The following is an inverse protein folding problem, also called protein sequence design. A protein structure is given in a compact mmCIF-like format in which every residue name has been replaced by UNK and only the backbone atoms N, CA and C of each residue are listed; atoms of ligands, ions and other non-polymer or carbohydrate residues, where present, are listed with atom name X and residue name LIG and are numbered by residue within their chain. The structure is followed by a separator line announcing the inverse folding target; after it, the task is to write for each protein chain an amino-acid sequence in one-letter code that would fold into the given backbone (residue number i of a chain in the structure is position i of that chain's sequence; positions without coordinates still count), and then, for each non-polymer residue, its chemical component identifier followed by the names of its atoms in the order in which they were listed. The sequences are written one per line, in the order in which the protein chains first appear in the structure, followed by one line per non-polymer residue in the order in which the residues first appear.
data_IF_302728680040
#
_entry.id   IF_302728680040
#
_cell.length_a   1.000
_cell.length_b   1.000
_cell.length_c   1.000
_cell.angle_alpha   90.00
_cell.angle_beta   90.00
_cell.angle_gamma   90.00
#
_symmetry.space_group_name_H-M   'P 1'
#
loop_
_entity.id
_entity.type
_entity.pdbx_description
1 polymer ?
#
# COMPACT_ATOMS: atom_id res chain seq x y z
N UNK A 1 0.42 15.05 4.75
CA UNK A 1 0.05 14.34 5.20
C UNK A 1 -0.16 13.07 4.60
N UNK A 2 0.12 11.65 3.97
CA UNK A 2 -0.26 11.10 3.15
C UNK A 2 -1.85 10.24 4.32
N UNK A 3 -2.71 10.71 3.18
CA UNK A 3 -4.11 9.68 3.94
C UNK A 3 -4.80 8.35 3.29
N UNK A 4 -5.28 7.47 4.18
CA UNK A 4 -5.51 6.12 3.49
C UNK A 4 -7.27 6.28 3.51
N UNK A 5 -7.35 5.27 3.35
CA UNK A 5 -8.84 4.94 3.19
C UNK A 5 -8.90 3.26 3.80
N UNK A 6 -9.36 2.71 5.05
CA UNK A 6 -9.55 2.44 5.95
C UNK A 6 -10.73 1.47 5.05
N UNK A 7 -11.15 -0.18 4.97
CA UNK A 7 -12.07 -1.12 4.87
C UNK A 7 -11.91 -2.18 6.14
N UNK A 8 -12.62 -3.07 6.88
CA UNK A 8 -12.66 -3.85 7.40
C UNK A 8 -13.75 -4.91 7.41
N UNK A 9 -13.40 -6.28 7.57
CA UNK A 9 -14.28 -7.08 7.00
C UNK A 9 -14.30 -8.60 7.55
N UNK A 10 -15.04 -9.20 7.81
CA UNK A 10 -15.03 -10.45 8.80
C UNK A 10 -15.43 -11.73 7.54
N UNK A 11 -14.29 -12.68 6.93
CA UNK A 11 -13.97 -13.87 6.21
C UNK A 11 -13.53 -15.01 6.82
N UNK A 12 -14.10 -15.93 6.17
CA UNK A 12 -14.00 -17.25 6.90
C UNK A 12 -12.80 -17.81 6.61
N UNK A 13 -12.01 -17.78 6.18
CA UNK A 13 -10.25 -18.04 5.83
C UNK A 13 -9.58 -17.05 5.14
N UNK A 14 -7.94 -16.65 4.87
CA UNK A 14 -7.11 -16.24 4.54
C UNK A 14 -6.87 -16.00 2.66
N UNK A 15 -7.86 -17.64 2.43
CA UNK A 15 -8.07 -17.87 1.26
C UNK A 15 -9.04 -17.40 0.46
N UNK A 16 -9.93 -16.86 1.46
CA UNK A 16 -11.69 -16.29 0.65
C UNK A 16 -11.11 -14.66 0.92
N UNK A 17 -10.63 -14.22 1.65
CA UNK A 17 -10.41 -12.95 1.55
C UNK A 17 -9.09 -12.75 0.26
N UNK A 18 -8.41 -13.49 0.31
CA UNK A 18 -6.84 -13.21 -1.12
C UNK A 18 -8.49 -13.24 -2.60
N UNK A 19 -9.08 -14.35 -2.26
CA UNK A 19 -9.91 -14.24 -3.73
C UNK A 19 -10.79 -13.33 -3.72
N UNK A 20 -11.25 -12.78 -2.56
CA UNK A 20 -11.81 -11.16 -2.49
C UNK A 20 -11.41 -10.33 -3.22
N UNK A 21 -10.57 -10.32 -3.28
CA UNK A 21 -9.21 -8.61 -3.65
C UNK A 21 -8.43 -9.22 -5.05
N UNK A 22 -8.43 -10.54 -5.40
CA UNK A 22 -7.84 -10.57 -6.97
C UNK A 22 -8.63 -10.83 -7.89
N UNK A 23 -7.36 -9.55 -8.48
CA UNK A 23 -7.81 -8.88 -9.94
C UNK A 23 -6.99 -9.58 -11.13
N UNK A 24 -6.06 -11.12 -10.76
CA UNK A 24 -5.27 -12.16 -11.72
C UNK A 24 -6.35 -12.01 -13.16
N UNK A 25 -7.29 -12.28 -13.04
CA UNK A 25 -7.85 -12.68 -14.19
C UNK A 25 -8.79 -11.23 -15.26
N UNK A 26 -8.92 -9.75 -13.87
CA UNK A 26 -9.31 -9.00 -14.74
C UNK A 26 -7.76 -8.47 -15.33
N UNK A 27 -6.16 -8.64 -14.57
CA UNK A 27 -5.43 -8.35 -15.27
C UNK A 27 -4.78 -8.98 -16.88
N UNK A 28 -5.55 -9.95 -16.95
CA UNK A 28 -4.92 -11.45 -17.64
C UNK A 28 -5.69 -11.23 -19.00
N UNK A 29 -7.06 -10.40 -18.67
CA UNK A 29 -8.14 -9.93 -19.83
C UNK A 29 -7.52 -8.61 -20.55
N UNK A 30 -7.37 -7.78 -19.59
CA UNK A 30 -6.87 -6.08 -19.97
C UNK A 30 -6.26 -6.06 -20.56
N UNK A 31 -4.95 -6.90 -20.50
CA UNK A 31 -4.00 -7.12 -21.03
C UNK A 31 -3.77 -7.62 -22.64
N UNK A 32 -4.69 -8.58 -22.34
CA UNK A 32 -5.03 -9.33 -24.01
C UNK A 32 -6.07 -8.65 -24.55
N UNK A 33 -7.08 -8.27 -24.43
CA UNK A 33 -7.98 -7.34 -25.34
C UNK A 33 -8.00 -5.97 -24.97
N UNK A 34 -7.10 -4.87 -24.05
CA UNK A 34 -7.51 -3.74 -23.57
C UNK A 34 -8.85 -3.09 -23.76
N UNK A 35 -9.88 -4.05 -22.94
CA UNK A 35 -11.26 -4.00 -22.80
C UNK A 35 -11.44 -4.24 -21.40
N UNK A 36 -12.53 -2.77 -21.48
CA UNK A 36 -13.10 -3.34 -19.73
C UNK A 36 -13.63 -4.77 -19.42
N UNK A 37 -13.70 -5.28 -18.79
CA UNK A 37 -14.83 -6.68 -18.68
C UNK A 37 -15.04 -6.78 -17.22
N UNK A 38 -16.40 -5.94 -16.47
CA UNK A 38 -16.95 -6.23 -15.17
C UNK A 38 -16.60 -7.61 -14.50
N UNK A 39 -16.99 -8.27 -15.32
CA UNK A 39 -17.32 -9.49 -14.69
C UNK A 39 -16.33 -10.24 -13.92
N UNK A 40 -14.75 -9.96 -14.92
CA UNK A 40 -13.31 -10.30 -14.70
C UNK A 40 -12.85 -9.85 -13.50
N UNK A 41 -13.46 -8.95 -12.72
CA UNK A 41 -13.04 -7.69 -11.86
C UNK A 41 -13.05 -8.71 -10.69
N UNK A 42 -12.56 -8.80 -9.32
CA UNK A 42 -12.21 -9.08 -8.05
C UNK A 42 -13.37 -8.35 -7.70
N UNK A 43 -14.66 -9.04 -6.68
CA UNK A 43 -15.05 -8.86 -5.78
C UNK A 43 -15.22 -7.31 -5.11
N UNK A 44 -13.96 -7.02 -4.63
CA UNK A 44 -13.99 -5.46 -4.13
C UNK A 44 -14.01 -4.64 -5.10
N UNK A 45 -13.93 -4.65 -6.47
CA UNK A 45 -13.74 -3.83 -7.30
C UNK A 45 -15.07 -3.95 -7.71
N UNK A 46 -15.51 -4.76 -8.14
CA UNK A 46 -17.14 -4.82 -8.61
C UNK A 46 -17.97 -4.23 -7.38
N UNK A 47 -17.81 -4.25 -6.28
CA UNK A 47 -18.84 -3.51 -5.04
C UNK A 47 -18.39 -2.02 -4.79
N UNK A 48 -17.02 -1.75 -4.97
CA UNK A 48 -16.46 -0.03 -5.50
C UNK A 48 -17.08 0.18 -6.61
N UNK A 49 -17.50 -0.56 -7.62
CA UNK A 49 -18.00 0.25 -8.88
C UNK A 49 -16.15 0.86 -9.28
N UNK A 50 -15.02 0.20 -9.40
CA UNK A 50 -13.86 0.66 -10.02
C UNK A 50 -13.57 -0.65 -10.82
N UNK A 51 -12.57 0.01 -12.04
CA UNK A 51 -11.53 -1.16 -12.54
C UNK A 51 -11.22 -2.05 -12.16
N UNK A 52 -9.66 -1.02 -11.86
CA UNK A 52 -8.72 -2.07 -11.07
C UNK A 52 -8.58 -0.91 -9.99
N UNK A 53 -7.55 -1.58 -8.60
CA UNK A 53 -6.91 -0.58 -8.06
C UNK A 53 -5.09 -0.81 -8.08
N UNK A 54 -4.39 -0.08 -7.96
CA UNK A 54 -2.63 -0.55 -8.01
C UNK A 54 -2.39 -1.40 -6.78
N UNK A 55 -1.83 -1.89 -6.77
CA UNK A 55 -1.56 -2.97 -5.52
C UNK A 55 -0.38 -2.20 -4.97
N UNK A 56 0.69 -1.62 -5.09
CA UNK A 56 1.73 -0.58 -4.93
C UNK A 56 1.16 0.37 -3.61
N UNK A 57 0.01 0.70 -3.70
CA UNK A 57 -1.01 1.37 -3.02
C UNK A 57 -1.88 0.93 -1.85
N UNK A 58 -1.72 -0.41 -1.94
CA UNK A 58 -2.83 -1.67 -0.82
C UNK A 58 -1.62 -1.82 -0.13
N UNK A 59 -2.50 -2.23 0.78
CA UNK A 59 -1.78 -3.05 2.31
C UNK A 59 -3.58 -3.48 2.73
N UNK A 60 -2.69 -4.92 3.04
CA UNK A 60 -3.98 -6.15 3.47
C UNK A 60 -3.57 -6.74 4.47
N UNK A 61 -4.38 -6.84 5.43
CA UNK A 61 -3.97 -7.59 6.49
C UNK A 61 -5.29 -8.95 7.04
N UNK A 62 -4.91 -9.85 7.15
CA UNK A 62 -5.18 -10.90 7.66
C UNK A 62 -4.64 -11.17 8.90
N UNK A 63 -6.36 -10.93 10.16
CA UNK A 63 -5.59 -11.49 11.33
C UNK A 63 -6.82 -12.28 12.32
N UNK A 64 -6.10 -13.76 12.37
CA UNK A 64 -7.11 -15.07 12.10
C UNK A 64 -7.45 -14.69 14.34
N UNK A 65 -6.89 -13.51 15.27
CA UNK A 65 -7.32 -13.07 16.28
C UNK A 65 -8.19 -12.39 16.15
N UNK A 66 -8.45 -11.49 15.46
CA UNK A 66 -9.38 -11.22 14.33
C UNK A 66 -9.13 -9.97 14.55
N UNK A 67 -10.78 -8.68 15.52
CA UNK A 67 -10.46 -7.38 15.08
C UNK A 67 -9.26 -6.91 16.11
N UNK A 68 -9.05 -7.29 17.48
CA UNK A 68 -7.94 -6.45 18.09
C UNK A 68 -6.72 -6.44 17.53
N UNK A 69 -6.20 -7.68 16.91
CA UNK A 69 -5.18 -7.56 15.84
C UNK A 69 -4.99 -6.76 14.95
N UNK A 70 -6.08 -6.80 14.33
CA UNK A 70 -6.33 -5.51 12.73
C UNK A 70 -5.85 -4.22 13.60
N UNK A 71 -6.70 -3.75 14.71
CA UNK A 71 -6.30 -2.34 15.31
C UNK A 71 -4.98 -1.65 14.92
N UNK A 72 -4.27 -2.88 16.14
CA UNK A 72 -3.15 -2.63 16.61
C UNK A 72 -1.97 -2.83 14.95
N UNK A 73 -2.56 -2.86 14.06
CA UNK A 73 -1.55 -3.28 12.72
C UNK A 73 -2.02 -1.66 11.54
N UNK A 74 -3.18 -1.37 11.88
CA UNK A 74 -3.55 -0.16 11.27
C UNK A 74 -2.49 1.07 11.63
N UNK A 75 -1.93 1.95 10.63
CA UNK A 75 -0.94 2.81 10.83
C UNK A 75 -1.86 4.04 10.58
N UNK A 76 -2.58 4.59 11.88
CA UNK A 76 -3.27 5.26 12.19
C UNK A 76 -4.11 6.09 13.28
N UNK A 77 -4.15 7.07 13.99
CA UNK A 77 -4.52 7.29 15.14
C UNK A 77 -5.77 6.07 15.62
N UNK A 78 -5.06 5.34 16.94
CA UNK A 78 -5.83 4.33 17.29
C UNK A 78 -7.30 4.45 17.99
N UNK A 79 -7.36 6.15 18.58
CA UNK A 79 -8.50 6.55 18.71
C UNK A 79 -9.74 6.97 17.86
N UNK A 80 -9.32 7.41 17.01
CA UNK A 80 -10.10 7.69 15.60
C UNK A 80 -10.31 6.51 15.02
N UNK A 81 -9.48 5.29 14.80
CA UNK A 81 -10.12 4.09 14.53
C UNK A 81 -11.25 3.52 14.95
N UNK A 82 -10.54 3.36 16.48
CA UNK A 82 -11.64 2.89 17.36
C UNK A 82 -12.98 3.50 17.76
N UNK A 83 -13.10 4.98 17.48
CA UNK A 83 -14.41 5.57 17.51
C UNK A 83 -15.69 5.30 16.02
N UNK A 84 -14.67 5.01 14.81
CA UNK A 84 -15.27 4.61 13.55
C UNK A 84 -15.95 3.25 13.72
N UNK A 85 -14.86 2.58 14.25
CA UNK A 85 -15.30 0.58 14.86
C UNK A 85 -16.34 0.72 15.43
N UNK A 86 -16.60 1.39 16.73
CA UNK A 86 -18.00 1.39 17.08
C UNK A 86 -19.14 2.45 16.94
N UNK A 87 -18.45 3.78 16.02
CA UNK A 87 -19.83 4.06 15.29
C UNK A 87 -20.29 3.41 14.03
N UNK A 88 -19.37 2.28 13.88
CA UNK A 88 -20.00 1.48 12.37
C UNK A 88 -20.48 0.22 13.09
N UNK A 89 -20.70 0.05 14.23
CA UNK A 89 -21.29 -0.67 14.91
C UNK A 89 -20.55 -2.21 14.90
N UNK A 90 -19.26 -1.99 14.52
CA UNK A 90 -18.66 -3.31 13.99
C UNK A 90 -17.99 -3.95 15.34
N UNK A 91 -18.64 -5.49 15.68
CA UNK A 91 -18.46 -6.59 16.64
C UNK A 91 -16.81 -7.52 16.48
N UNK A 92 -16.99 -7.33 14.57
CA UNK A 92 -16.01 -8.53 14.41
C UNK A 92 -15.70 -8.34 12.70
N UNK A 93 -13.97 -8.59 13.14
CA UNK A 93 -13.58 -7.74 11.63
C UNK A 93 -11.79 -9.32 11.62
N UNK A 94 -11.75 -9.46 10.82
CA UNK A 94 -10.54 -10.82 10.44
C UNK A 94 -9.71 -9.81 9.46
N UNK A 95 -10.12 -9.06 8.60
CA UNK A 95 -9.34 -8.83 7.38
C UNK A 95 -9.52 -7.45 7.82
N UNK A 96 -8.53 -6.49 7.23
CA UNK A 96 -8.60 -5.38 7.05
C UNK A 96 -7.79 -5.05 5.70
N UNK A 97 -8.14 -3.65 4.99
CA UNK A 97 -8.07 -3.57 3.72
C UNK A 97 -7.64 -1.85 3.48
N UNK A 98 -6.26 -1.42 3.49
CA UNK A 98 -5.73 0.10 3.61
C UNK A 98 -5.02 0.75 2.19
N UNK A 99 -6.12 1.36 1.42
CA UNK A 99 -5.69 2.22 0.32
C UNK A 99 -4.96 3.25 0.32
N UNK A 100 -4.30 4.03 -0.30
CA UNK A 100 -4.24 5.30 -0.17
C UNK A 100 -4.55 6.58 -1.18
N UNK A 101 -4.94 7.32 -0.41
CA UNK A 101 -6.35 8.05 -1.07
C UNK A 101 -5.96 8.98 -2.49
N UNK A 102 -4.21 9.10 -3.18
CA UNK A 102 -4.12 10.15 -3.85
C UNK A 102 -4.53 8.80 -5.30
N UNK A 103 -4.86 7.56 -5.18
CA UNK A 103 -5.62 7.10 -6.59
C UNK A 103 -7.15 6.65 -6.26
N UNK A 104 -7.45 7.20 -7.67
CA UNK A 104 -8.44 6.46 -8.23
C UNK A 104 -10.39 6.63 -7.48
N UNK A 105 -10.05 5.92 -6.23
CA UNK A 105 -10.79 5.98 -5.16
C UNK A 105 -11.47 6.78 -4.62
N UNK A 106 -12.82 7.30 -5.09
CA UNK A 106 -13.57 8.49 -4.34
C UNK A 106 -14.04 8.10 -2.47
N UNK A 107 -14.15 8.76 -2.06
CA UNK A 107 -14.83 8.31 -0.36
C UNK A 107 -16.13 7.62 -0.42
N UNK A 108 -16.98 8.43 -1.72
CA UNK A 108 -17.99 7.72 -1.88
C UNK A 108 -18.65 6.45 -2.45
N UNK A 109 -17.28 5.92 -3.65
CA UNK A 109 -17.25 4.78 -4.18
C UNK A 109 -17.23 3.67 -2.64
N UNK A 110 -15.95 4.56 -2.07
CA UNK A 110 -15.41 3.42 -0.83
C UNK A 110 -16.58 3.09 0.06
N UNK A 111 -17.53 4.24 0.04
CA UNK A 111 -18.85 3.67 0.97
C UNK A 111 -19.89 2.05 0.34
N UNK A 112 -19.52 2.00 -0.71
CA UNK A 112 -20.24 0.84 -1.56
C UNK A 112 -19.73 -0.51 -1.13
N UNK A 113 -18.88 -0.84 -0.71
CA UNK A 113 -18.64 -2.08 -0.44
C UNK A 113 -19.65 -3.25 0.17
N UNK A 114 -19.90 -4.11 0.33
CA UNK A 114 -20.97 -4.71 1.27
C UNK A 114 -20.45 -5.83 1.62
N UNK A 115 -19.19 -6.58 1.36
CA UNK A 115 -18.92 -7.48 2.46
C UNK A 115 -17.78 -7.11 3.02
N UNK A 116 -17.37 -5.78 3.15
CA UNK A 116 -16.34 -4.95 4.34
C UNK A 116 -16.97 -3.42 4.31
N UNK A 117 -16.53 -2.98 5.51
CA UNK A 117 -17.28 -1.71 6.11
C UNK A 117 -16.01 -0.53 6.12
N UNK A 118 -16.67 0.23 4.83
CA UNK A 118 -15.87 1.41 4.86
C UNK A 118 -15.62 2.56 6.45
N UNK A 119 -14.49 2.33 7.11
CA UNK A 119 -14.42 3.23 8.38
C UNK A 119 -13.92 4.24 8.38
N UNK A 120 -13.38 5.15 7.36
CA UNK A 120 -13.12 6.23 6.89
C UNK A 120 -11.91 6.48 5.95
N UNK A 121 -11.16 7.86 5.85
CA UNK A 121 -10.44 8.31 5.56
C UNK A 121 -9.55 9.07 6.47
N UNK A 122 -8.25 8.35 6.68
CA UNK A 122 -7.60 8.46 8.32
C UNK A 122 -6.05 9.22 7.95
N UNK A 123 -5.21 10.35 8.46
CA UNK A 123 -3.73 10.37 7.97
C UNK A 123 -2.99 9.43 8.58
N UNK A 124 -2.17 8.71 7.17
CA UNK A 124 -1.15 7.98 8.01
C UNK A 124 -0.25 8.51 8.66
N UNK A 125 -0.11 7.70 9.33
CA UNK A 125 1.20 7.43 11.04
C UNK A 125 1.50 6.38 10.97
N UNK A 126 2.82 6.04 10.68
CA UNK A 126 3.35 5.17 11.33
C UNK A 126 3.85 4.82 12.60
N UNK A 127 3.63 6.01 13.64
CA UNK A 127 3.88 5.81 15.03
C UNK A 127 2.66 6.78 15.36
N UNK A 128 1.27 6.13 15.60
CA UNK A 128 0.57 6.50 15.90
C UNK A 128 0.48 6.45 17.83
N UNK A 129 0.55 8.15 17.68
CA UNK A 129 0.47 8.50 19.48
C UNK A 129 -0.51 7.60 20.39
N UNK A 130 -0.42 6.75 21.09
CA UNK A 130 -1.48 6.46 21.85
C UNK A 130 -1.24 4.95 22.27
N UNK A 131 -0.52 4.47 21.52
CA UNK A 131 -0.24 2.46 21.53
C UNK A 131 1.51 2.69 21.50
N UNK A 132 1.86 2.02 22.71
CA UNK A 132 3.12 0.69 22.69
C UNK A 132 2.30 -0.10 21.77
N UNK A 133 2.45 0.66 20.30
CA UNK A 133 2.14 -0.58 19.26
C UNK A 133 3.34 -1.43 19.16
N UNK A 134 3.26 -2.20 19.51
CA UNK A 134 3.76 -3.60 18.97
C UNK A 134 4.03 -3.85 17.17
N UNK A 135 5.38 -3.20 17.18
CA UNK A 135 5.35 -3.63 15.86
C UNK A 135 5.94 -4.80 15.16
N UNK A 136 5.05 -5.71 15.64
CA UNK A 136 4.66 -7.16 15.90
C UNK A 136 4.15 -7.42 13.74
N UNK A 137 3.77 -6.09 13.75
CA UNK A 137 3.09 -6.48 12.01
C UNK A 137 4.06 -5.89 10.63
N UNK A 138 4.32 -4.88 11.08
CA UNK A 138 5.34 -3.89 9.87
C UNK A 138 6.78 -5.11 9.53
N UNK A 139 6.79 -5.62 8.83
CA UNK A 139 7.82 -6.22 8.08
C UNK A 139 8.43 -5.16 7.59
N UNK A 140 9.82 -4.54 8.50
CA UNK A 140 10.84 -3.95 7.96
C UNK A 140 12.01 -4.86 6.92
N UNK A 141 12.30 -4.58 5.87
CA UNK A 141 13.12 -5.01 5.33
C UNK A 141 14.36 -3.98 5.50
N UNK A 142 15.28 -4.67 6.12
CA UNK A 142 16.83 -4.02 6.22
C UNK A 142 17.75 -4.67 5.19
N UNK A 143 18.31 -3.75 4.17
CA UNK A 143 19.58 -4.06 3.74
C UNK A 143 20.54 -3.55 4.57
N UNK A 144 22.01 -4.24 4.29
CA UNK A 144 23.46 -3.65 4.94
C UNK A 144 24.33 -4.55 3.72
N UNK A 145 24.96 -3.01 3.74
CA UNK A 145 26.06 -2.97 2.62
C UNK A 145 27.14 -1.86 2.74
N UNK A 146 28.26 -2.20 1.95
CA UNK A 146 29.76 -1.09 2.27
C UNK A 146 29.20 -0.77 1.20
N UNK A 147 30.12 0.91 0.65
CA UNK A 147 30.10 1.42 -0.49
C UNK A 147 31.06 2.40 -0.15
N UNK A 148 32.25 2.17 -1.20
CA UNK A 148 33.41 2.67 -1.64
C UNK A 148 32.82 4.44 -1.92
N UNK A 149 31.73 4.39 -2.05
CA UNK A 149 31.06 6.05 -3.03
C UNK A 149 31.20 7.38 -1.85
N UNK A 150 30.91 8.61 -2.41
CA UNK A 150 30.48 9.22 -1.45
C UNK A 150 29.29 9.48 -1.01
N UNK A 151 28.95 9.98 -0.09
CA UNK A 151 27.62 10.23 0.65
C UNK A 151 25.95 10.40 -0.92
N UNK A 152 26.62 11.14 -1.67
CA UNK A 152 25.98 12.26 -2.83
C UNK A 152 25.94 11.32 -3.80
N UNK A 153 26.99 10.58 -4.09
CA UNK A 153 27.69 9.51 -5.19
C UNK A 153 26.38 8.09 -5.16
N UNK A 154 26.28 7.76 -3.54
CA UNK A 154 25.34 6.73 -3.29
C UNK A 154 23.68 7.30 -2.69
N UNK A 155 23.63 8.09 -2.90
CA UNK A 155 21.93 8.96 -2.73
C UNK A 155 21.25 8.59 -4.28
N UNK A 156 22.16 8.87 -5.09
CA UNK A 156 21.82 8.68 -6.42
C UNK A 156 21.55 7.51 -7.09
N UNK A 157 22.25 6.37 -6.32
CA UNK A 157 21.10 4.65 -6.63
C UNK A 157 19.57 4.61 -6.18
N UNK A 158 19.36 5.87 -5.17
CA UNK A 158 18.07 5.81 -5.11
C UNK A 158 17.27 6.93 -5.88
N UNK A 159 17.29 7.75 -6.49
CA UNK A 159 16.88 8.60 -7.03
C UNK A 159 16.18 8.12 -8.43
N UNK A 160 14.62 8.22 -8.07
CA UNK A 160 13.73 7.90 -9.10
C UNK A 160 13.24 9.04 -9.72
N UNK A 161 13.52 10.70 -9.46
CA UNK A 161 12.81 11.44 -9.91
C UNK A 161 12.61 11.34 -11.49
N UNK A 162 13.43 10.79 -12.51
CA UNK A 162 12.82 10.96 -14.04
C UNK A 162 11.57 9.18 -14.19
N UNK A 163 11.79 8.62 -13.68
CA UNK A 163 11.04 7.76 -13.50
C UNK A 163 9.10 7.87 -12.91
N UNK A 164 9.52 8.56 -11.91
CA UNK A 164 8.25 8.82 -11.26
C UNK A 164 7.25 10.74 -12.17
N UNK A 165 8.67 11.07 -12.48
CA UNK A 165 8.16 12.00 -14.04
C UNK A 165 7.10 11.39 -14.79
N UNK A 166 8.02 10.15 -15.09
CA UNK A 166 6.84 9.26 -16.45
C UNK A 166 5.40 8.99 -16.12
N UNK A 167 5.53 8.66 -14.61
CA UNK A 167 4.44 7.91 -14.53
C UNK A 167 3.90 8.86 -14.14
N UNK A 168 3.78 10.17 -13.39
CA UNK A 168 2.52 10.99 -13.65
C UNK A 168 2.47 11.53 -14.75
N UNK A 169 3.24 11.87 -15.77
CA UNK A 169 2.89 12.60 -16.98
C UNK A 169 1.49 10.99 -17.86
N UNK A 170 2.00 10.06 -17.38
CA UNK A 170 0.98 8.91 -18.15
C UNK A 170 -0.19 8.91 -16.91
N UNK A 171 -0.27 8.87 -16.22
CA UNK A 171 -1.05 9.36 -15.24
C UNK A 171 -2.15 9.94 -15.33
N UNK A 172 -1.66 11.29 -15.67
CA UNK A 172 -2.65 12.43 -15.67
C UNK A 172 -2.76 12.34 -17.23
N UNK A 173 -2.56 11.68 -17.73
CA UNK A 173 -2.66 11.45 -19.18
C UNK A 173 -1.83 12.61 -20.33
N UNK A 174 -0.90 13.04 -19.64
CA UNK A 174 -0.26 13.94 -20.42
C UNK A 174 0.73 13.21 -21.96
N UNK A 175 0.73 12.12 -21.36
CA UNK A 175 1.37 10.97 -22.58
C UNK A 175 0.74 10.08 -22.28
N UNK A 176 1.20 9.12 -23.59
CA UNK A 176 0.43 7.90 -24.04
C UNK A 176 1.66 7.01 -24.22
N UNK A 177 2.78 7.23 -23.81
CA UNK A 177 3.81 6.55 -23.79
C UNK A 177 3.70 6.19 -22.25
N UNK A 178 4.07 4.39 -21.92
CA UNK A 178 4.32 4.10 -21.12
C UNK A 178 5.60 4.19 -19.84
N UNK A 179 5.70 4.38 -18.90
CA UNK A 179 6.99 4.79 -18.23
C UNK A 179 7.69 3.43 -18.67
N UNK A 180 8.99 3.58 -18.52
CA UNK A 180 10.29 3.20 -19.22
C UNK A 180 10.80 2.12 -17.87
N UNK A 181 10.96 1.03 -17.75
CA UNK A 181 11.17 0.51 -16.60
C UNK A 181 13.14 0.76 -16.42
N UNK A 182 13.42 1.13 -17.40
CA UNK A 182 15.08 1.10 -17.38
C UNK A 182 15.39 2.72 -17.09
N UNK A 183 14.43 3.47 -16.76
CA UNK A 183 14.52 4.60 -15.80
C UNK A 183 14.25 4.64 -14.42
N UNK A 184 14.37 3.61 -13.96
CA UNK A 184 13.72 2.84 -12.32
C UNK A 184 15.12 3.48 -11.57
N UNK A 185 15.04 3.61 -10.26
CA UNK A 185 16.59 4.26 -9.83
C UNK A 185 16.99 2.58 -9.66
N UNK A 186 18.63 2.70 -9.51
CA UNK A 186 19.43 1.29 -8.70
C UNK A 186 18.71 0.50 -8.63
N UNK A 187 18.22 1.02 -7.18
CA UNK A 187 17.80 0.27 -6.06
C UNK A 187 16.43 -0.43 -6.11
N UNK A 188 15.44 -0.12 -6.97
CA UNK A 188 14.61 -0.32 -7.52
C UNK A 188 14.46 -1.68 -8.37
N UNK A 189 15.69 -1.24 -9.29
CA UNK A 189 15.42 -2.41 -10.28
C UNK A 189 16.49 -3.81 -9.62
N UNK A 190 17.66 -3.81 -8.37
CA UNK A 190 18.08 -4.40 -7.98
C UNK A 190 17.02 -5.61 -6.88
N UNK A 191 16.10 -4.91 -6.32
CA UNK A 191 15.38 -5.44 -5.45
C UNK A 191 14.09 -5.63 -6.20
N UNK A 192 14.43 -5.75 -7.28
CA UNK A 192 12.47 -5.82 -8.16
C UNK A 192 11.64 -5.05 -7.97
N UNK A 193 11.09 -3.86 -7.65
CA UNK A 193 10.25 -2.79 -7.24
C UNK A 193 10.03 -2.15 -8.32
N UNK A 194 8.72 -1.39 -8.60
CA UNK A 194 8.34 -0.45 -9.68
C UNK A 194 9.04 0.52 -9.10
N UNK A 195 8.48 1.15 -8.05
CA UNK A 195 9.27 2.26 -7.20
C UNK A 195 9.30 2.31 -5.86
N UNK A 196 9.87 3.51 -5.05
CA UNK A 196 9.60 3.47 -3.24
C UNK A 196 8.72 4.83 -3.19
N UNK A 197 8.33 4.95 -2.30
CA UNK A 197 7.56 6.27 -1.56
C UNK A 197 8.70 6.84 -0.25
N UNK A 198 9.48 7.53 -0.67
CA UNK A 198 10.19 7.99 -0.15
C UNK A 198 10.52 7.91 1.35
N UNK A 199 8.70 8.26 1.92
CA UNK A 199 8.06 8.19 3.20
C UNK A 199 8.53 7.14 3.93
N UNK A 200 8.92 5.98 2.72
CA UNK A 200 8.74 4.59 3.64
C UNK A 200 10.17 3.99 3.10
N UNK A 201 11.14 4.24 3.10
CA UNK A 201 12.80 4.26 2.63
C UNK A 201 13.33 5.07 3.77
N UNK A 202 14.10 4.42 4.56
CA UNK A 202 14.87 5.07 5.61
C UNK A 202 16.30 4.74 5.20
N UNK A 203 17.85 5.39 4.35
CA UNK A 203 18.52 5.36 4.32
C UNK A 203 19.92 6.20 5.21
N UNK A 204 20.98 5.12 6.22
CA UNK A 204 21.95 5.97 6.73
C UNK A 204 22.79 5.40 6.42
N UNK A 205 23.60 6.54 5.78
CA UNK A 205 25.26 6.17 5.61
C UNK A 205 26.19 6.58 7.27
N UNK A 206 26.81 5.29 7.86
CA UNK A 206 27.89 5.38 8.74
C UNK A 206 28.92 5.12 8.05
N UNK A 207 29.96 6.13 8.66
CA UNK A 207 31.73 6.01 8.61
C UNK A 207 31.68 4.67 9.11
N UNK A 208 32.71 3.96 8.58
CA UNK A 208 33.53 2.96 9.39
C UNK A 208 33.38 3.11 11.07
N UNK A 209 33.53 2.83 11.85
CA UNK A 209 34.02 3.02 13.39
C UNK A 209 35.95 2.98 13.21
N UNK A 210 36.08 3.55 13.31
CA UNK A 210 37.62 3.95 13.33
C UNK A 210 38.01 2.16 14.15
N UNK A 211 39.01 1.49 13.20
CA UNK A 211 39.08 0.01 14.08
C UNK A 211 39.55 0.14 15.49
N UNK A 212 38.81 -0.56 16.54
CA UNK A 212 39.29 -0.13 18.24
C UNK A 212 39.96 -1.66 18.49
N UNK A 213 40.69 -1.61 17.27
CA UNK A 213 42.26 -2.71 17.29
C UNK A 213 43.55 -2.06 16.98
#
# INVERSE_FOLDING_TARGET
MSKIMIWVGQFDSEADFEKYMDQSAFRKWWKEYDEDNKEMRCQFCKELGVMDYDEDFLIMKYAPAGLLELLNFIPADTQKINQAVVGNGIEKANASIMYNCREGISTQKAANAVSVSFLGTFDFDLNPTGTTASTAGLKYMTWIGHTDKSETEFMEYFNQDEYMKEIRDYEEGRTKKRPNPEHRCQFCKVVNIKYYYPEFLTVEIKDEPENPF
#
